data_IF_121616387959
#
_entry.id   IF_121616387959
#
_cell.length_a   1.000
_cell.length_b   1.000
_cell.length_c   1.000
_cell.angle_alpha   90.00
_cell.angle_beta   90.00
_cell.angle_gamma   90.00
#
_symmetry.space_group_name_H-M   'P 1'
#
loop_
_entity.id
_entity.type
_entity.pdbx_description
1 polymer ?
#
# COMPACT_ATOMS: atom_id res chain seq x y z
N UNK A 1 11.66 -9.73 -38.34
CA UNK A 1 10.33 -8.50 -39.06
C UNK A 1 8.89 -9.05 -38.18
N UNK A 2 9.23 -8.77 -37.26
CA UNK A 2 8.01 -9.17 -36.55
C UNK A 2 7.65 -7.76 -35.11
N UNK A 3 6.30 -7.18 -35.47
CA UNK A 3 6.01 -5.91 -34.32
C UNK A 3 6.08 -6.73 -32.92
N UNK A 4 6.09 -7.95 -32.83
CA UNK A 4 5.66 -9.09 -31.56
C UNK A 4 6.89 -9.04 -31.01
N UNK A 5 7.88 -9.00 -30.80
CA UNK A 5 9.59 -9.54 -30.55
C UNK A 5 9.03 -9.04 -28.79
N UNK A 6 9.15 -10.23 -27.56
CA UNK A 6 9.49 -9.64 -26.25
C UNK A 6 10.07 -8.46 -26.07
N UNK A 7 11.22 -8.26 -26.52
CA UNK A 7 12.22 -6.88 -26.55
C UNK A 7 11.21 -5.47 -27.12
N UNK A 8 10.12 -5.81 -27.73
CA UNK A 8 9.65 -4.41 -27.95
C UNK A 8 8.74 -3.91 -26.99
N UNK A 9 7.82 -5.17 -26.45
CA UNK A 9 7.60 -4.78 -25.56
C UNK A 9 8.20 -4.29 -24.06
N UNK A 10 9.28 -4.76 -24.03
CA UNK A 10 10.34 -4.37 -22.97
C UNK A 10 10.71 -2.84 -22.97
N UNK A 11 10.84 -2.45 -24.86
CA UNK A 11 11.58 -0.90 -24.53
C UNK A 11 10.28 -0.43 -24.61
N UNK A 12 9.20 -0.54 -24.80
CA UNK A 12 7.88 0.20 -24.78
C UNK A 12 7.24 0.53 -23.29
N UNK A 13 7.67 -0.66 -22.58
CA UNK A 13 7.30 -0.43 -21.18
C UNK A 13 8.67 0.65 -20.81
N UNK A 14 9.36 0.42 -21.06
CA UNK A 14 10.60 1.66 -20.34
C UNK A 14 10.07 2.88 -20.99
N UNK A 15 10.04 2.80 -22.09
CA UNK A 15 9.43 4.23 -22.92
C UNK A 15 8.27 5.04 -21.91
N UNK A 16 7.10 4.21 -21.37
CA UNK A 16 6.11 4.80 -20.99
C UNK A 16 6.41 5.00 -19.66
N UNK A 17 7.65 4.16 -18.78
CA UNK A 17 7.70 4.53 -17.64
C UNK A 17 8.71 5.92 -17.33
N UNK A 18 9.71 5.72 -18.42
CA UNK A 18 10.18 7.51 -18.24
C UNK A 18 9.43 8.55 -18.81
N UNK A 19 8.23 8.22 -19.49
CA UNK A 19 7.67 9.60 -19.59
C UNK A 19 6.63 9.78 -18.84
N UNK A 20 6.14 8.77 -18.05
CA UNK A 20 4.95 9.09 -16.83
C UNK A 20 6.00 9.04 -15.21
N UNK A 21 6.78 8.81 -15.47
CA UNK A 21 8.10 9.16 -14.45
C UNK A 21 7.25 7.86 -13.24
N UNK A 22 8.73 7.12 -12.44
CA UNK A 22 8.17 6.26 -11.70
C UNK A 22 7.13 6.44 -10.10
N UNK A 23 7.79 8.00 -10.17
CA UNK A 23 6.61 7.99 -8.84
C UNK A 23 5.07 8.02 -9.57
N UNK A 24 4.44 8.15 -10.34
CA UNK A 24 3.29 8.29 -10.99
C UNK A 24 2.92 6.70 -11.28
N UNK A 25 3.54 5.62 -11.65
CA UNK A 25 3.75 4.42 -11.82
C UNK A 25 3.92 3.96 -10.27
N UNK A 26 3.97 4.23 -9.63
CA UNK A 26 4.53 3.61 -8.12
C UNK A 26 2.84 3.92 -7.43
N UNK A 27 2.35 5.10 -7.46
CA UNK A 27 1.32 5.33 -6.80
C UNK A 27 -0.11 4.81 -7.67
N UNK A 28 -0.32 5.16 -9.04
CA UNK A 28 -1.10 4.27 -9.93
C UNK A 28 -0.95 2.84 -9.47
N UNK A 29 0.03 2.03 -9.60
CA UNK A 29 0.29 1.10 -9.67
C UNK A 29 0.04 0.32 -8.20
N UNK A 30 0.45 1.05 -7.01
CA UNK A 30 -0.26 0.68 -5.44
C UNK A 30 -1.62 0.13 -5.36
N UNK A 31 -2.39 0.72 -6.04
CA UNK A 31 -4.02 1.06 -5.73
C UNK A 31 -4.66 0.26 -6.59
N UNK A 32 -4.13 -0.07 -7.92
CA UNK A 32 -4.22 -0.91 -9.23
C UNK A 32 -4.05 -2.08 -8.64
N UNK A 33 -2.49 -2.26 -8.28
CA UNK A 33 -2.08 -4.05 -7.58
C UNK A 33 -2.59 -3.78 -6.78
N UNK A 34 -3.22 -3.66 -5.66
CA UNK A 34 -3.77 -3.96 -4.23
C UNK A 34 -5.00 -4.50 -4.78
N UNK A 35 -6.12 -3.77 -5.73
CA UNK A 35 -7.06 -4.81 -6.11
C UNK A 35 -6.68 -5.98 -7.39
N UNK A 36 -6.40 -5.76 -8.27
CA UNK A 36 -6.01 -6.88 -8.98
C UNK A 36 -5.18 -8.54 -7.87
N UNK A 37 -4.87 -8.02 -6.61
CA UNK A 37 -3.76 -8.45 -5.62
C UNK A 37 -4.66 -9.56 -4.83
N UNK A 38 -6.20 -8.95 -4.89
CA UNK A 38 -7.52 -9.35 -4.41
C UNK A 38 -7.84 -10.17 -4.86
N UNK A 39 -7.85 -10.16 -6.49
CA UNK A 39 -8.64 -10.81 -7.39
C UNK A 39 -7.95 -11.90 -7.52
N UNK A 40 -6.64 -12.01 -7.89
CA UNK A 40 -5.41 -13.48 -7.97
C UNK A 40 -5.95 -14.18 -6.56
N UNK A 41 -5.77 -13.56 -5.56
CA UNK A 41 -5.67 -14.37 -4.36
C UNK A 41 -6.63 -14.93 -4.23
N UNK A 42 -8.20 -14.30 -4.82
CA UNK A 42 -9.40 -15.10 -4.43
C UNK A 42 -9.53 -16.20 -5.49
N UNK A 43 -8.80 -16.25 -7.07
CA UNK A 43 -9.01 -16.98 -7.20
C UNK A 43 -7.88 -18.27 -7.64
N UNK A 44 -6.65 -17.96 -6.63
CA UNK A 44 -5.74 -18.52 -5.99
C UNK A 44 -6.07 -19.10 -4.66
N UNK A 45 -7.60 -19.01 -3.95
CA UNK A 45 -7.65 -19.20 -2.89
C UNK A 45 -8.32 -20.75 -2.32
N UNK A 46 -8.41 -21.74 -3.60
CA UNK A 46 -9.05 -23.02 -3.24
C UNK A 46 -7.49 -24.11 -3.31
N UNK A 47 -6.72 -23.58 -2.69
CA UNK A 47 -5.37 -23.96 -1.91
C UNK A 47 -4.62 -23.61 -0.68
N UNK A 48 -4.32 -22.29 -0.87
CA UNK A 48 -3.39 -21.68 0.28
C UNK A 48 -4.07 -20.23 1.20
N UNK A 49 -4.72 -20.32 2.16
CA UNK A 49 -5.06 -19.37 3.01
C UNK A 49 -3.99 -18.71 3.84
N UNK A 50 -4.00 -17.11 3.39
CA UNK A 50 -3.15 -16.66 4.29
C UNK A 50 -3.58 -14.78 3.94
N UNK A 51 -4.01 -14.26 4.90
CA UNK A 51 -3.96 -13.41 5.03
C UNK A 51 -2.61 -11.97 4.96
N UNK A 52 -2.13 -11.59 3.95
CA UNK A 52 -1.67 -10.68 3.86
C UNK A 52 -2.07 -9.38 3.73
N UNK A 53 -2.80 -8.94 4.50
CA UNK A 53 -3.15 -7.25 5.15
C UNK A 53 -2.26 -6.06 4.96
N UNK A 54 -1.76 -5.99 3.94
CA UNK A 54 -1.07 -4.82 3.19
C UNK A 54 -0.60 -3.75 4.76
N UNK A 55 0.14 -3.35 5.08
CA UNK A 55 0.06 -2.33 6.24
C UNK A 55 0.48 -1.55 5.39
N UNK A 56 -0.22 -0.10 5.05
CA UNK A 56 0.82 0.96 4.52
C UNK A 56 -0.70 2.05 4.75
N UNK A 57 -0.49 2.55 5.92
CA UNK A 57 -1.04 3.42 6.12
C UNK A 57 -0.52 3.61 7.93
N UNK A 58 0.10 3.87 8.32
CA UNK A 58 0.65 3.96 9.28
C UNK A 58 2.11 5.76 8.55
N UNK A 59 1.63 6.34 8.10
CA UNK A 59 1.26 7.88 8.37
C UNK A 59 1.32 8.32 9.72
N UNK A 60 2.34 8.39 10.17
CA UNK A 60 3.03 9.24 11.37
C UNK A 60 1.82 10.58 11.42
N UNK A 61 0.69 10.53 12.24
CA UNK A 61 0.14 11.59 13.34
C UNK A 61 0.26 11.46 14.05
N UNK A 62 1.29 12.42 14.50
CA UNK A 62 1.32 13.09 16.33
C UNK A 62 1.26 11.88 17.18
N UNK A 63 2.52 11.42 17.60
CA UNK A 63 2.81 11.35 19.35
C UNK A 63 3.05 12.47 19.75
N UNK A 64 1.88 13.44 20.28
CA UNK A 64 2.20 13.79 21.16
C UNK A 64 0.98 13.80 22.53
N UNK A 65 1.32 12.21 23.46
CA UNK A 65 1.89 12.35 25.14
C UNK A 65 0.55 13.36 25.63
N UNK A 66 -0.48 13.38 25.93
CA UNK A 66 -0.85 13.03 27.01
C UNK A 66 -1.46 12.31 27.87
N UNK A 67 -1.54 10.91 28.12
CA UNK A 67 -2.09 9.96 28.39
C UNK A 67 -2.72 10.64 30.03
N UNK A 68 -4.00 10.66 30.24
CA UNK A 68 -4.99 10.61 31.21
C UNK A 68 -4.36 9.66 32.54
N UNK A 69 -3.84 10.26 33.26
CA UNK A 69 -2.81 9.76 34.64
C UNK A 69 -4.02 10.12 35.47
N UNK A 70 -5.25 9.37 35.41
CA UNK A 70 -6.26 8.98 36.73
C UNK A 70 -5.42 8.58 38.12
N UNK A 71 -5.17 9.41 38.85
CA UNK A 71 -4.98 8.63 40.46
C UNK A 71 -4.45 9.60 41.59
N UNK A 72 -5.31 10.45 42.15
CA UNK A 72 -4.92 10.95 43.71
C UNK A 72 -5.88 12.14 44.12
N UNK A 73 -5.85 12.06 45.00
CA UNK A 73 -6.32 13.00 45.82
C UNK A 73 -7.53 13.99 45.44
N UNK A 74 -8.33 13.87 46.68
CA UNK A 74 -9.81 14.97 47.03
C UNK A 74 -9.24 15.64 47.97
N UNK A 75 -8.96 16.84 48.20
CA UNK A 75 -9.31 17.99 49.34
C UNK A 75 -10.55 18.30 48.96
N UNK A 76 -11.37 17.89 50.70
CA UNK A 76 -12.52 18.39 51.24
C UNK A 76 -11.93 19.80 51.25
N UNK A 77 -12.99 21.04 50.92
CA UNK A 77 -13.01 22.19 51.11
C UNK A 77 -14.29 22.97 50.50
N UNK A 78 -14.90 23.29 51.91
CA UNK A 78 -16.01 24.56 51.79
C UNK A 78 -17.16 23.60 51.26
#
# INVERSE_FOLDING_TARGET
MGLFDWKHWLVLLLVVAVLFGGKRLKSLGSDLGETIKGFRRSMSSDDEAQPQVATSARVQSDTAQTPLTQSGQAPLGH
#
